data_IF_370261729839
#
_entry.id   IF_370261729839
#
_cell.length_a   1.000
_cell.length_b   1.000
_cell.length_c   1.000
_cell.angle_alpha   90.00
_cell.angle_beta   90.00
_cell.angle_gamma   90.00
#
_symmetry.space_group_name_H-M   'P 1'
#
loop_
_entity.id
_entity.type
_entity.pdbx_description
1 polymer ?
#
# COMPACT_ATOMS: atom_id res chain seq x y z
N UNK A 1 -14.03 -4.88 27.59
CA UNK A 1 -13.83 -4.66 26.01
C UNK A 1 -14.33 -5.83 25.45
N UNK A 2 -15.12 -5.47 24.36
CA UNK A 2 -15.78 -6.56 23.75
C UNK A 2 -14.71 -7.03 22.73
N UNK A 3 -14.05 -8.17 22.85
CA UNK A 3 -13.09 -9.08 22.28
C UNK A 3 -13.47 -9.86 22.04
N UNK A 4 -14.69 -10.23 21.32
CA UNK A 4 -15.47 -10.57 20.32
C UNK A 4 -15.90 -10.28 19.21
N UNK A 5 -15.82 -8.75 19.46
CA UNK A 5 -16.34 -7.62 18.30
C UNK A 5 -14.92 -7.81 17.72
N UNK A 6 -13.44 -7.03 18.45
CA UNK A 6 -12.59 -7.05 17.66
C UNK A 6 -12.03 -8.22 17.01
N UNK A 7 -11.96 -9.62 17.45
CA UNK A 7 -11.59 -10.79 16.56
C UNK A 7 -12.59 -10.71 15.37
N UNK A 8 -13.71 -10.34 15.70
CA UNK A 8 -14.44 -10.48 14.34
C UNK A 8 -13.94 -9.27 13.42
N UNK A 9 -13.35 -8.13 13.78
CA UNK A 9 -12.98 -7.48 13.01
C UNK A 9 -11.64 -7.59 12.38
N UNK A 10 -10.46 -8.45 13.30
CA UNK A 10 -9.42 -9.14 12.61
C UNK A 10 -9.77 -10.27 11.90
N UNK A 11 -10.76 -11.03 12.02
CA UNK A 11 -10.59 -12.29 11.42
C UNK A 11 -11.00 -11.99 9.90
N UNK A 12 -12.01 -11.00 9.82
CA UNK A 12 -12.43 -9.99 8.66
C UNK A 12 -11.38 -9.61 7.84
N UNK A 13 -10.29 -9.07 8.40
CA UNK A 13 -9.19 -8.55 7.58
C UNK A 13 -7.92 -10.20 7.52
N UNK A 14 -7.94 -10.61 7.94
CA UNK A 14 -7.08 -11.64 7.59
C UNK A 14 -7.86 -13.02 6.67
N UNK A 15 -9.04 -12.63 6.56
CA UNK A 15 -9.64 -12.76 5.30
C UNK A 15 -9.25 -12.16 4.26
N UNK A 16 -9.33 -10.72 3.88
CA UNK A 16 -8.95 -9.72 2.99
C UNK A 16 -7.65 -9.90 2.58
N UNK A 17 -6.68 -10.09 3.35
CA UNK A 17 -5.03 -10.34 3.64
C UNK A 17 -5.11 -11.22 2.80
N UNK A 18 -5.69 -12.88 3.19
CA UNK A 18 -5.75 -14.03 2.32
C UNK A 18 -6.16 -14.06 1.01
N UNK A 19 -7.29 -13.38 0.76
CA UNK A 19 -7.50 -12.82 -0.45
C UNK A 19 -6.80 -11.90 -1.55
N UNK A 20 -6.21 -11.16 -1.36
CA UNK A 20 -5.10 -10.30 -1.85
C UNK A 20 -4.15 -11.71 -2.25
N UNK A 21 -3.43 -12.43 -1.29
CA UNK A 21 -2.85 -13.14 -1.71
C UNK A 21 -2.83 -13.90 -2.97
N UNK A 22 -3.91 -14.50 -3.27
CA UNK A 22 -5.06 -15.12 -4.21
C UNK A 22 -4.44 -14.02 -5.67
N UNK A 23 -3.93 -13.00 -5.64
CA UNK A 23 -4.07 -12.68 -6.35
C UNK A 23 -2.20 -12.21 -7.00
N UNK A 24 -1.57 -13.11 -6.23
CA UNK A 24 -0.01 -13.34 -6.31
C UNK A 24 0.42 -14.62 -7.08
N UNK A 25 -0.87 -15.73 -7.03
CA UNK A 25 -0.69 -16.95 -7.20
C UNK A 25 -0.26 -16.91 -9.02
N UNK A 26 -1.11 -15.96 -9.97
CA UNK A 26 -1.07 -16.19 -11.33
C UNK A 26 0.90 -15.79 -11.59
N UNK A 27 1.47 -14.97 -11.19
CA UNK A 27 2.65 -14.69 -11.27
C UNK A 27 3.61 -15.88 -11.18
N UNK A 28 3.55 -16.86 -10.69
CA UNK A 28 4.21 -18.17 -10.55
C UNK A 28 4.28 -19.11 -11.69
N UNK A 29 3.11 -18.86 -12.68
CA UNK A 29 2.86 -19.28 -14.17
C UNK A 29 3.66 -18.61 -15.08
N UNK A 30 4.65 -19.18 -16.07
CA UNK A 30 5.20 -18.91 -17.25
C UNK A 30 4.77 -17.48 -17.91
N UNK A 31 3.62 -17.56 -18.37
CA UNK A 31 2.70 -16.72 -19.09
C UNK A 31 2.58 -15.35 -18.40
N UNK A 32 2.32 -15.10 -16.95
CA UNK A 32 2.49 -14.25 -16.68
C UNK A 32 3.04 -13.76 -16.00
N UNK A 33 4.32 -14.30 -14.82
CA UNK A 33 5.07 -13.80 -14.49
C UNK A 33 6.53 -13.25 -14.83
N UNK A 34 6.58 -13.81 -16.17
CA UNK A 34 7.86 -13.80 -17.10
C UNK A 34 8.96 -14.71 -16.68
N UNK A 35 8.44 -15.70 -16.24
CA UNK A 35 9.84 -16.91 -15.80
C UNK A 35 9.63 -17.89 -16.42
N UNK A 36 11.08 -18.84 -16.95
CA UNK A 36 11.17 -19.16 -17.97
C UNK A 36 10.06 -20.42 -17.59
N UNK A 37 10.06 -20.88 -16.29
CA UNK A 37 9.66 -22.77 -16.27
C UNK A 37 8.82 -21.93 -14.98
N UNK A 38 7.58 -22.66 -14.53
CA UNK A 38 6.83 -22.87 -13.19
C UNK A 38 7.65 -22.61 -11.91
N UNK A 39 7.23 -21.75 -11.01
CA UNK A 39 7.76 -21.56 -10.07
C UNK A 39 7.15 -21.91 -9.12
N UNK A 40 7.48 -23.66 -8.86
CA UNK A 40 6.93 -24.22 -7.37
C UNK A 40 6.94 -23.61 -6.25
N UNK A 41 7.92 -23.03 -6.38
CA UNK A 41 8.44 -22.50 -4.62
C UNK A 41 7.80 -21.00 -4.27
N UNK A 42 7.50 -20.15 -4.77
CA UNK A 42 6.55 -19.11 -5.26
C UNK A 42 5.32 -19.39 -4.89
N UNK A 43 4.92 -20.37 -5.79
CA UNK A 43 3.45 -21.21 -5.67
C UNK A 43 2.52 -21.71 -4.52
N UNK A 44 3.87 -22.97 -4.02
CA UNK A 44 3.64 -23.43 -2.87
C UNK A 44 3.53 -22.54 -1.47
N UNK A 45 4.52 -21.64 -1.74
CA UNK A 45 4.96 -20.95 -0.55
C UNK A 45 3.78 -19.78 -0.20
N UNK A 46 2.98 -19.35 -1.38
CA UNK A 46 2.06 -18.52 -1.13
C UNK A 46 0.50 -19.12 -0.61
N UNK A 47 0.18 -20.06 -1.13
CA UNK A 47 -0.68 -21.29 -1.20
C UNK A 47 -0.82 -21.35 -0.09
N UNK A 48 0.26 -21.86 0.79
CA UNK A 48 0.52 -22.28 2.49
C UNK A 48 0.19 -21.05 2.98
N UNK A 49 0.48 -19.69 2.46
CA UNK A 49 0.31 -18.83 3.52
C UNK A 49 -1.55 -18.18 3.66
N UNK A 50 -1.70 -18.92 2.20
CA UNK A 50 -3.29 -18.32 2.11
C UNK A 50 -3.97 -19.05 2.88
N UNK A 51 -3.45 -20.56 2.93
CA UNK A 51 -3.96 -21.25 3.77
C UNK A 51 -4.37 -21.21 4.94
N UNK A 52 -3.23 -20.90 5.92
CA UNK A 52 -2.80 -20.52 7.31
C UNK A 52 -3.70 -19.08 7.57
N UNK A 53 -3.66 -18.57 7.31
CA UNK A 53 -4.29 -16.64 6.48
C UNK A 53 -5.75 -17.29 6.94
N UNK A 54 -6.53 -18.56 6.26
CA UNK A 54 -8.14 -18.86 5.92
C UNK A 54 -8.18 -19.42 7.46
N UNK A 55 -7.31 -20.05 7.99
CA UNK A 55 -7.49 -21.06 9.16
C UNK A 55 -7.53 -19.76 10.29
N UNK A 56 -6.70 -18.93 10.68
CA UNK A 56 -6.71 -17.88 11.55
C UNK A 56 -8.13 -16.66 11.16
N UNK A 57 -8.44 -16.49 10.09
CA UNK A 57 -9.68 -15.95 10.03
C UNK A 57 -10.47 -16.45 10.28
N UNK A 58 -11.01 -17.81 10.21
CA UNK A 58 -11.95 -18.71 10.15
C UNK A 58 -12.15 -18.80 12.01
N UNK A 59 -10.96 -19.18 12.44
CA UNK A 59 -10.78 -19.37 13.96
C UNK A 59 -11.43 -17.85 14.67
N UNK A 60 -10.96 -16.79 14.00
CA UNK A 60 -11.15 -15.48 14.81
C UNK A 60 -13.02 -14.93 14.44
N UNK A 61 -13.05 -15.24 13.19
CA UNK A 61 -15.10 -15.00 13.04
C UNK A 61 -15.72 -16.06 13.67
N UNK A 62 -15.10 -17.18 14.01
CA UNK A 62 -15.85 -18.39 14.85
C UNK A 62 -16.10 -17.75 16.32
N UNK A 63 -14.78 -17.20 16.94
CA UNK A 63 -14.96 -16.72 18.55
C UNK A 63 -15.75 -15.51 18.14
N UNK A 64 -15.47 -14.71 17.20
CA UNK A 64 -16.51 -13.37 16.96
C UNK A 64 -17.90 -13.50 16.37
N UNK A 65 -18.44 -14.45 16.36
CA UNK A 65 -19.51 -14.81 15.69
C UNK A 65 -20.74 -14.23 16.47
N UNK A 66 -20.52 -14.15 17.64
CA UNK A 66 -21.39 -13.94 19.01
C UNK A 66 -21.37 -12.75 19.52
N UNK A 67 -20.30 -11.35 18.80
CA UNK A 67 -20.44 -10.08 19.24
C UNK A 67 -21.22 -9.56 18.89
N UNK A 68 -22.00 -8.57 19.90
CA UNK A 68 -23.12 -7.65 19.77
C UNK A 68 -22.04 -6.34 18.85
N UNK A 69 -22.81 -6.05 18.00
CA UNK A 69 -22.46 -4.82 16.93
C UNK A 69 -23.17 -3.86 17.04
N UNK A 70 -23.83 -3.69 17.90
CA UNK A 70 -24.82 -2.08 18.40
C UNK A 70 -23.93 -1.17 18.64
N UNK A 71 -22.79 -1.11 19.12
CA UNK A 71 -21.97 -0.24 19.61
C UNK A 71 -20.37 -0.28 19.94
N UNK A 72 -19.62 0.20 18.94
CA UNK A 72 -18.01 0.32 18.76
C UNK A 72 -17.52 1.23 19.95
N UNK A 73 -16.71 0.80 20.98
CA UNK A 73 -16.27 2.06 22.14
C UNK A 73 -14.78 2.63 21.14
N UNK A 74 -14.62 3.90 21.65
CA UNK A 74 -13.09 4.23 21.53
C UNK A 74 -12.06 3.38 21.46
N UNK A 75 -12.23 2.88 22.57
CA UNK A 75 -10.90 1.73 23.27
C UNK A 75 -11.24 0.65 22.16
N UNK A 76 -12.31 0.40 22.41
CA UNK A 76 -12.49 -1.12 20.79
C UNK A 76 -12.20 -0.83 19.78
N UNK A 77 -12.45 0.91 18.87
CA UNK A 77 -12.13 0.84 17.86
C UNK A 77 -9.98 1.17 17.56
N UNK A 78 -9.54 1.96 19.03
CA UNK A 78 -8.08 1.83 18.81
C UNK A 78 -7.13 0.60 19.03
N UNK A 79 -8.02 -0.65 20.14
CA UNK A 79 -7.25 -1.49 19.80
C UNK A 79 -7.49 -2.63 18.51
N UNK A 80 -8.60 -2.50 17.74
CA UNK A 80 -9.06 -3.35 16.45
C UNK A 80 -7.72 -2.44 15.58
N UNK A 81 -7.87 -1.23 15.65
CA UNK A 81 -6.52 -0.70 14.70
C UNK A 81 -5.14 -1.11 15.02
N UNK A 82 -4.79 -1.17 15.85
CA UNK A 82 -3.40 -1.12 15.95
C UNK A 82 -3.01 -2.86 16.50
N UNK A 83 -4.03 -3.86 16.81
CA UNK A 83 -4.04 -5.45 16.14
C UNK A 83 -4.23 -5.95 14.70
N UNK A 84 -4.99 -4.78 13.59
CA UNK A 84 -5.67 -5.35 12.51
C UNK A 84 -3.89 -5.35 11.89
N UNK A 85 -2.98 -4.16 11.86
CA UNK A 85 -1.66 -3.38 11.52
C UNK A 85 -1.26 -4.96 12.17
N UNK A 86 -0.93 -5.35 13.14
CA UNK A 86 0.06 -6.52 13.93
C UNK A 86 -0.34 -7.65 13.05
N UNK A 87 -1.79 -8.43 13.04
CA UNK A 87 -2.39 -9.30 12.15
C UNK A 87 -2.00 -9.19 10.77
N UNK A 88 -2.30 -8.45 10.65
CA UNK A 88 -1.66 -8.20 8.87
C UNK A 88 -0.01 -8.04 8.75
N UNK A 89 0.70 -7.74 9.31
CA UNK A 89 2.44 -7.88 9.26
C UNK A 89 2.96 -9.31 9.75
N UNK A 90 2.37 -9.68 10.35
CA UNK A 90 2.48 -11.45 10.88
C UNK A 90 2.11 -12.36 9.66
N UNK A 91 0.97 -12.04 9.07
CA UNK A 91 -0.03 -13.05 8.19
C UNK A 91 0.77 -12.80 6.88
N UNK A 92 1.45 -10.80 6.60
CA UNK A 92 1.83 -10.73 5.35
C UNK A 92 3.00 -11.54 4.94
N UNK A 93 3.97 -12.12 6.31
CA UNK A 93 5.37 -12.60 6.49
C UNK A 93 5.31 -13.64 5.89
N UNK A 94 4.08 -14.80 6.13
CA UNK A 94 4.34 -16.18 5.89
C UNK A 94 4.74 -16.03 4.37
N UNK A 95 4.18 -15.41 3.28
CA UNK A 95 4.61 -16.27 1.97
C UNK A 95 6.56 -15.53 2.11
N UNK A 96 7.01 -14.92 2.47
CA UNK A 96 8.65 -15.14 2.17
C UNK A 96 9.00 -15.96 2.92
N UNK A 97 8.65 -16.57 4.39
CA UNK A 97 8.69 -17.63 5.09
C UNK A 97 8.51 -19.31 4.39
N UNK A 98 7.32 -19.45 3.80
CA UNK A 98 7.39 -20.60 3.04
C UNK A 98 7.51 -20.91 1.67
N UNK A 99 7.90 -19.68 1.30
CA UNK A 99 8.51 -19.81 -0.17
C UNK A 99 9.60 -20.25 -0.59
N UNK A 100 10.69 -19.85 0.88
CA UNK A 100 11.88 -20.12 1.10
C UNK A 100 13.26 -18.94 0.28
N UNK A 101 11.99 -17.70 0.15
CA UNK A 101 12.45 -16.86 0.17
C UNK A 101 13.87 -16.14 0.78
N UNK A 102 15.33 -15.83 0.32
CA UNK A 102 16.59 -15.05 0.53
C UNK A 102 16.65 -13.91 0.51
N UNK A 103 17.37 -13.74 1.96
CA UNK A 103 17.72 -11.61 1.71
C UNK A 103 18.87 -11.25 1.07
N UNK A 104 19.65 -12.75 0.63
CA UNK A 104 21.25 -12.02 -0.14
C UNK A 104 21.77 -13.62 -0.36
N UNK A 105 23.24 -13.54 -0.57
CA UNK A 105 24.04 -14.76 -0.76
C UNK A 105 25.48 -14.46 -0.13
N UNK A 106 25.66 -15.63 0.92
CA UNK A 106 27.11 -15.24 1.90
C UNK A 106 28.25 -15.13 0.73
N UNK A 107 29.34 -15.00 1.37
CA UNK A 107 30.79 -15.28 0.92
C UNK A 107 31.13 -15.83 0.49
N UNK A 108 30.30 -17.30 0.59
CA UNK A 108 30.17 -18.38 0.15
C UNK A 108 29.78 -19.13 -0.87
N UNK A 109 28.99 -18.18 -1.31
CA UNK A 109 27.97 -18.13 -2.68
C UNK A 109 26.43 -18.91 -2.37
N UNK A 110 26.09 -18.89 -0.97
CA UNK A 110 25.02 -19.58 -0.88
C UNK A 110 23.87 -18.59 -0.25
N UNK A 111 22.61 -19.19 -0.58
CA UNK A 111 21.20 -18.17 -0.55
C UNK A 111 21.33 -18.29 1.04
N UNK A 112 21.08 -17.34 1.44
CA UNK A 112 20.69 -17.08 2.93
C UNK A 112 19.35 -16.47 3.13
N UNK A 113 18.80 -17.75 3.71
CA UNK A 113 17.00 -17.91 3.58
C UNK A 113 16.94 -16.61 4.71
N UNK A 114 15.30 -15.68 4.35
CA UNK A 114 14.99 -14.68 5.24
C UNK A 114 14.47 -15.52 6.86
N UNK A 115 14.75 -15.36 7.66
CA UNK A 115 14.50 -15.35 9.20
C UNK A 115 13.05 -14.57 9.61
N UNK A 116 12.76 -15.48 10.69
CA UNK A 116 11.46 -14.79 11.04
C UNK A 116 11.17 -13.51 11.35
N UNK A 117 12.31 -12.36 11.82
CA UNK A 117 12.18 -10.90 11.85
C UNK A 117 12.84 -10.27 10.42
N UNK A 118 13.07 -11.17 9.13
CA UNK A 118 13.81 -10.38 8.12
C UNK A 118 12.17 -10.66 7.19
N UNK A 119 11.65 -11.57 7.63
CA UNK A 119 10.10 -11.17 6.89
C UNK A 119 8.98 -10.63 7.60
N UNK A 120 9.37 -10.33 8.76
CA UNK A 120 8.12 -9.54 9.51
C UNK A 120 8.86 -8.27 9.04
N UNK A 121 10.12 -7.92 8.78
CA UNK A 121 10.39 -6.83 8.76
C UNK A 121 9.81 -6.03 7.35
N UNK A 122 10.18 -6.85 6.56
CA UNK A 122 9.70 -6.53 4.47
C UNK A 122 8.26 -6.59 4.63
N UNK A 123 7.32 -7.28 5.66
CA UNK A 123 5.96 -7.56 5.62
C UNK A 123 5.65 -5.82 6.20
N UNK A 124 5.95 -5.53 7.40
CA UNK A 124 6.02 -4.63 7.67
C UNK A 124 6.55 -3.02 7.57
N UNK A 125 7.40 -3.69 6.70
CA UNK A 125 7.76 -1.76 5.71
C UNK A 125 6.86 -1.55 4.48
N UNK A 126 6.61 -2.84 3.80
CA UNK A 126 5.35 -2.53 2.71
C UNK A 126 3.76 -2.45 3.55
N UNK A 127 3.40 -2.85 3.98
CA UNK A 127 2.33 -2.20 4.95
C UNK A 127 2.25 -0.80 5.44
N UNK A 128 3.35 -0.38 5.71
CA UNK A 128 3.38 0.87 6.42
C UNK A 128 3.64 1.77 5.47
N UNK A 129 3.96 1.25 4.40
CA UNK A 129 4.38 2.18 3.07
C UNK A 129 5.84 2.68 3.23
N UNK A 130 6.80 2.36 4.06
CA UNK A 130 8.18 2.55 4.21
C UNK A 130 9.12 2.24 3.15
N UNK A 131 8.93 1.37 2.19
CA UNK A 131 9.61 0.80 1.00
C UNK A 131 11.01 0.41 2.15
N UNK A 132 11.18 0.26 2.64
CA UNK A 132 12.94 -0.47 3.20
C UNK A 132 12.72 -1.98 2.57
N UNK A 133 13.75 -2.70 2.66
CA UNK A 133 14.14 -4.27 2.55
C UNK A 133 15.07 -4.74 3.08
N UNK A 134 15.39 -5.43 3.02
CA UNK A 134 16.41 -6.21 3.95
C UNK A 134 16.87 -7.20 2.83
N UNK A 135 16.23 -7.08 1.54
CA UNK A 135 16.63 -7.61 0.56
C UNK A 135 17.67 -6.94 -0.16
N UNK A 136 19.16 -8.00 -0.49
CA UNK A 136 20.34 -7.42 -1.63
C UNK A 136 19.64 -7.65 -3.08
N UNK A 137 19.27 -8.53 -3.48
CA UNK A 137 18.47 -8.06 -4.35
C UNK A 137 17.75 -8.66 -5.00
N UNK A 138 16.70 -8.11 -5.43
CA UNK A 138 15.47 -8.11 -5.43
C UNK A 138 14.76 -8.67 -7.25
N UNK A 139 15.64 -8.21 -8.17
CA UNK A 139 15.69 -9.03 -9.35
C UNK A 139 16.05 -10.97 -9.27
N UNK A 140 16.91 -11.06 -8.62
CA UNK A 140 17.23 -12.33 -8.66
C UNK A 140 15.98 -13.73 -8.33
N UNK A 141 15.56 -14.37 -9.28
CA UNK A 141 14.55 -15.53 -9.27
C UNK A 141 14.85 -16.47 -7.97
N UNK A 142 16.38 -16.74 -7.92
CA UNK A 142 16.15 -17.82 -6.83
C UNK A 142 16.44 -17.29 -5.61
N UNK A 143 16.99 -15.87 -5.25
CA UNK A 143 16.29 -14.88 -3.83
C UNK A 143 15.11 -15.03 -3.82
N UNK A 144 14.53 -14.22 -4.58
CA UNK A 144 12.47 -13.88 -4.59
C UNK A 144 11.95 -14.68 -5.31
N UNK A 145 10.90 -15.34 -5.31
CA UNK A 145 9.90 -16.25 -6.11
C UNK A 145 9.17 -14.77 -6.52
N UNK A 146 8.74 -14.92 -8.14
CA UNK A 146 7.92 -13.67 -8.65
C UNK A 146 6.75 -13.43 -8.20
N UNK A 147 6.23 -14.54 -7.94
CA UNK A 147 4.56 -14.05 -6.70
C UNK A 147 5.10 -13.97 -5.38
N UNK A 148 6.03 -14.38 -4.73
CA UNK A 148 6.56 -13.57 -3.75
C UNK A 148 6.69 -11.48 -4.06
N UNK A 149 7.64 -11.36 -4.51
CA UNK A 149 7.76 -10.10 -5.17
C UNK A 149 6.40 -9.54 -5.63
N UNK A 150 5.48 -9.64 -6.00
CA UNK A 150 4.52 -9.62 -6.61
C UNK A 150 3.27 -8.65 -5.05
N UNK A 151 3.31 -10.14 -4.44
CA UNK A 151 3.07 -9.75 -3.02
C UNK A 151 3.57 -8.60 -1.93
N UNK A 152 5.08 -8.65 -1.83
CA UNK A 152 5.37 -7.98 -1.85
C UNK A 152 5.20 -6.40 -2.36
N UNK A 153 5.11 -6.05 -3.56
CA UNK A 153 4.36 -4.81 -3.65
C UNK A 153 2.78 -4.38 -3.82
N UNK A 154 2.11 -5.57 -3.43
CA UNK A 154 1.10 -5.60 -3.29
C UNK A 154 0.66 -4.79 -2.00
N UNK A 155 1.48 -5.61 -0.63
CA UNK A 155 1.38 -4.43 0.51
C UNK A 155 0.82 -3.52 0.76
N UNK A 156 1.89 -2.27 -0.73
CA UNK A 156 1.51 -1.01 -0.11
C UNK A 156 0.49 -0.56 -0.80
N UNK A 157 0.21 -1.58 -1.50
CA UNK A 157 -1.14 -1.23 -2.08
C UNK A 157 -1.86 -1.27 -0.86
N UNK A 158 -2.48 -2.38 -0.23
CA UNK A 158 -3.21 -2.68 1.25
C UNK A 158 -3.19 -1.54 2.18
N UNK A 159 -1.68 -1.51 2.39
CA UNK A 159 -1.36 0.03 3.50
C UNK A 159 -2.24 1.33 3.10
N UNK A 160 -1.41 1.42 1.77
CA UNK A 160 -2.18 2.80 1.26
C UNK A 160 -3.51 2.44 1.34
N UNK A 161 -4.88 1.84 0.58
CA UNK A 161 -6.22 1.65 0.79
C UNK A 161 -6.55 1.90 2.67
N UNK A 162 -5.19 0.85 3.48
CA UNK A 162 -5.83 0.85 4.77
C UNK A 162 -5.68 2.41 5.76
N UNK A 163 -4.60 2.82 5.28
CA UNK A 163 -4.32 4.28 5.85
C UNK A 163 -5.61 5.53 5.40
N UNK A 164 -6.09 5.32 3.75
CA UNK A 164 -7.03 6.53 3.72
C UNK A 164 -8.47 5.81 4.17
N UNK A 165 -8.31 4.54 4.13
CA UNK A 165 -10.03 4.35 4.77
C UNK A 165 -9.91 4.74 6.48
N UNK A 166 -8.41 4.54 7.31
CA UNK A 166 -8.07 5.13 8.94
C UNK A 166 -8.73 6.18 8.65
N UNK A 167 -7.94 7.29 8.15
CA UNK A 167 -8.00 8.92 8.15
C UNK A 167 -9.20 8.99 7.63
N UNK A 168 -10.03 8.39 6.89
CA UNK A 168 -12.27 9.17 6.96
C UNK A 168 -12.43 8.89 8.09
N UNK A 169 -11.73 7.40 8.19
CA UNK A 169 -12.88 6.68 9.90
C UNK A 169 -12.31 7.63 11.44
N UNK A 170 -11.28 8.21 11.67
CA UNK A 170 -10.28 9.18 12.15
C UNK A 170 -11.21 10.55 12.67
N UNK A 171 -11.11 11.19 11.27
CA UNK A 171 -11.76 12.43 10.65
C UNK A 171 -13.29 12.68 11.40
N UNK A 172 -14.16 11.34 11.09
CA UNK A 172 -15.75 11.71 11.84
C UNK A 172 -15.71 11.79 12.93
N UNK A 173 -14.95 10.88 13.79
CA UNK A 173 -14.91 11.06 15.11
C UNK A 173 -14.69 12.15 16.05
N UNK A 174 -13.95 13.31 15.22
CA UNK A 174 -13.47 14.52 15.76
C UNK A 174 -14.36 15.29 15.20
N UNK A 175 -15.99 14.79 14.43
CA UNK A 175 -17.04 15.61 14.18
C UNK A 175 -17.83 15.66 15.37
N UNK A 176 -17.30 15.54 17.03
CA UNK A 176 -17.99 15.35 17.97
C UNK A 176 -18.56 16.86 18.32
N UNK A 177 -17.87 17.62 18.28
CA UNK A 177 -18.39 19.41 18.35
C UNK A 177 -19.51 19.63 17.48
N UNK A 178 -19.33 18.57 16.31
CA UNK A 178 -20.15 19.43 15.31
C UNK A 178 -21.99 18.46 15.09
N UNK A 179 -21.52 17.91 15.77
CA UNK A 179 -22.97 16.88 16.47
C UNK A 179 -23.30 17.47 17.31
N UNK A 180 -22.97 18.09 18.37
CA UNK A 180 -23.48 19.12 19.36
C UNK A 180 -24.21 20.28 18.95
N UNK A 181 -23.19 20.51 17.66
CA UNK A 181 -24.15 22.08 17.12
C UNK A 181 -25.42 21.46 16.53
N UNK A 182 -25.81 20.44 15.85
CA UNK A 182 -26.28 19.77 15.38
C UNK A 182 -27.53 19.08 15.83
N UNK A 183 -27.71 19.03 17.42
CA UNK A 183 -27.99 18.51 18.03
C UNK A 183 -29.46 19.69 18.46
N UNK A 184 -28.93 20.53 18.43
CA UNK A 184 -29.83 22.17 18.81
C UNK A 184 -30.66 22.42 17.10
N UNK A 185 -30.43 22.29 16.64
CA UNK A 185 -31.30 21.97 15.13
C UNK A 185 -32.35 20.84 14.80
N UNK A 186 -33.32 21.61 14.85
CA UNK A 186 -34.71 20.57 15.05
C UNK A 186 -35.11 20.56 13.49
N UNK A 187 -34.15 19.63 12.79
CA UNK A 187 -34.00 19.40 11.09
C UNK A 187 -33.91 18.03 11.24
N UNK A 188 -34.86 16.95 10.12
CA UNK A 188 -34.77 15.85 9.84
C UNK A 188 -34.17 15.46 9.11
N UNK A 189 -32.61 15.85 8.93
CA UNK A 189 -31.90 15.28 7.63
C UNK A 189 -30.88 14.25 8.45
N UNK A 190 -31.62 12.77 8.26
CA UNK A 190 -31.17 11.54 8.87
C UNK A 190 -30.31 10.50 8.26
N UNK A 191 -29.00 11.37 7.95
CA UNK A 191 -28.13 10.59 7.29
C UNK A 191 -27.01 10.29 8.34
N UNK A 192 -27.27 9.26 8.85
CA UNK A 192 -26.13 8.63 10.72
C UNK A 192 -25.03 9.13 10.10
N UNK A 193 -24.04 9.68 10.80
CA UNK A 193 -22.53 9.85 11.12
C UNK A 193 -21.95 8.40 10.39
N UNK A 194 -22.51 7.21 9.99
CA UNK A 194 -21.53 6.17 9.97
C UNK A 194 -21.75 5.97 8.40
N UNK A 195 -23.11 6.43 7.92
CA UNK A 195 -22.94 6.53 6.52
C UNK A 195 -22.11 7.44 5.34
N UNK A 196 -22.38 8.48 6.28
CA UNK A 196 -21.38 9.75 5.74
C UNK A 196 -19.92 9.16 5.65
N UNK A 197 -19.49 8.61 6.62
CA UNK A 197 -18.08 7.63 7.05
C UNK A 197 -18.14 6.99 5.91
N UNK A 198 -18.80 5.97 5.92
CA UNK A 198 -18.95 4.81 4.80
C UNK A 198 -18.64 5.60 3.23
N UNK A 199 -19.36 6.25 2.58
CA UNK A 199 -19.62 7.26 1.51
C UNK A 199 -17.85 7.80 1.49
N UNK A 200 -17.86 8.83 2.20
CA UNK A 200 -16.17 9.07 2.10
C UNK A 200 -14.93 8.09 1.54
N UNK A 201 -15.40 6.85 2.74
CA UNK A 201 -14.40 6.12 2.90
C UNK A 201 -14.15 5.12 1.24
N UNK A 202 -15.57 5.12 0.63
CA UNK A 202 -15.86 4.64 -0.31
C UNK A 202 -15.11 5.74 -1.65
N UNK A 203 -15.33 6.85 -1.28
CA UNK A 203 -15.13 7.86 -2.47
C UNK A 203 -13.36 8.18 -2.29
N UNK A 204 -12.63 7.63 -1.48
CA UNK A 204 -10.81 8.49 -1.54
C UNK A 204 -10.79 6.52 -1.61
N UNK A 205 -10.88 5.80 -1.25
CA UNK A 205 -10.67 3.88 -1.90
C UNK A 205 -11.20 4.32 -3.54
N UNK A 206 -11.90 4.95 -3.81
CA UNK A 206 -12.29 5.03 -5.09
C UNK A 206 -11.24 5.55 -6.22
N UNK A 207 -11.11 6.51 -5.42
CA UNK A 207 -9.78 7.42 -6.34
C UNK A 207 -8.38 6.79 -6.32
N UNK A 208 -8.33 6.32 -4.93
CA UNK A 208 -6.91 5.90 -5.07
C UNK A 208 -6.74 4.12 -5.74
N UNK A 209 -7.69 3.61 -6.15
CA UNK A 209 -7.69 2.21 -7.14
C UNK A 209 -7.69 2.90 -8.36
N UNK A 210 -8.38 3.91 -8.73
CA UNK A 210 -8.87 4.80 -10.31
C UNK A 210 -7.14 5.12 -10.60
N UNK A 211 -6.34 5.57 -9.73
CA UNK A 211 -5.08 6.35 -9.56
C UNK A 211 -3.51 5.43 -9.76
N UNK A 212 -3.88 3.56 -9.40
CA UNK A 212 -3.16 2.87 -9.72
C UNK A 212 -3.30 2.10 -10.67
N UNK A 213 -4.52 2.06 -11.24
CA UNK A 213 -5.06 1.17 -12.34
C UNK A 213 -4.88 2.54 -14.04
N UNK A 214 -4.97 3.79 -13.53
CA UNK A 214 -4.68 4.99 -14.83
C UNK A 214 -2.78 5.08 -14.57
N UNK A 215 -2.39 4.95 -13.40
CA UNK A 215 -0.79 4.62 -13.84
C UNK A 215 -0.59 3.49 -14.60
N UNK A 216 -0.64 2.08 -13.97
CA UNK A 216 -0.40 0.93 -14.61
C UNK A 216 -0.73 1.53 -15.99
N UNK A 217 -1.54 1.35 -16.52
CA UNK A 217 -2.21 1.76 -18.07
C UNK A 217 -1.47 2.73 -19.12
N UNK A 218 -0.70 3.76 -18.22
CA UNK A 218 -0.05 4.77 -18.39
C UNK A 218 1.56 4.03 -18.77
N UNK A 219 1.94 3.49 -17.66
CA UNK A 219 3.19 2.82 -17.78
C UNK A 219 3.11 1.45 -18.78
N UNK A 220 2.33 0.59 -19.00
CA UNK A 220 2.20 -0.37 -20.08
C UNK A 220 2.43 0.92 -21.52
N UNK A 221 1.58 1.55 -21.83
CA UNK A 221 1.88 2.09 -23.14
C UNK A 221 3.05 3.06 -23.62
N UNK A 222 4.19 3.10 -22.32
CA UNK A 222 5.53 2.97 -22.46
C UNK A 222 6.35 1.98 -22.54
N UNK A 223 5.91 0.88 -22.92
CA UNK A 223 6.05 -0.58 -22.57
C UNK A 223 7.27 -1.21 -21.94
N UNK A 224 6.42 -0.99 -20.22
CA UNK A 224 7.00 -1.58 -19.24
C UNK A 224 5.47 -2.54 -18.95
N UNK A 225 5.98 -4.26 -18.66
CA UNK A 225 5.27 -5.20 -18.35
C UNK A 225 4.22 -4.83 -17.53
N UNK A 226 3.00 -5.91 -17.66
CA UNK A 226 1.99 -5.27 -17.02
C UNK A 226 1.98 -5.75 -15.19
N UNK A 227 3.32 -6.85 -15.15
CA UNK A 227 3.61 -7.14 -13.95
C UNK A 227 4.45 -6.22 -13.15
N UNK A 228 4.97 -5.60 -14.12
CA UNK A 228 6.13 -4.34 -13.67
C UNK A 228 5.48 -3.11 -13.35
N UNK A 229 4.34 -2.24 -14.06
CA UNK A 229 3.55 -1.27 -13.86
C UNK A 229 2.35 -1.71 -13.27
N UNK A 230 1.93 -2.57 -12.21
CA UNK A 230 1.42 -3.08 -11.24
C UNK A 230 2.15 -2.88 -10.06
N UNK A 231 3.39 -3.16 -9.74
CA UNK A 231 4.28 -3.19 -8.91
C UNK A 231 4.23 -1.95 -8.53
N UNK A 232 4.94 -0.85 -9.83
CA UNK A 232 5.58 0.44 -9.89
C UNK A 232 4.12 0.93 -9.27
N UNK A 233 3.11 0.71 -9.65
CA UNK A 233 1.40 1.51 -9.44
C UNK A 233 1.62 1.45 -7.82
N UNK A 234 1.47 -0.01 -7.49
CA UNK A 234 0.96 -0.01 -6.02
C UNK A 234 2.18 0.99 -5.04
N UNK A 235 3.65 0.53 -5.11
CA UNK A 235 4.63 1.44 -4.58
C UNK A 235 4.59 2.98 -4.99
N UNK A 236 3.87 3.58 -5.90
CA UNK A 236 3.99 5.29 -6.24
C UNK A 236 2.77 5.87 -5.57
N UNK A 237 1.37 5.16 -5.67
CA UNK A 237 0.14 5.75 -5.49
C UNK A 237 0.26 5.93 -3.85
N UNK A 238 0.58 4.67 -3.08
CA UNK A 238 0.60 4.41 -1.90
C UNK A 238 2.04 5.42 -1.00
N UNK A 239 2.45 5.53 -2.24
CA UNK A 239 3.88 6.40 -1.61
C UNK A 239 4.68 5.38 -0.77
N UNK A 240 4.91 4.03 -0.90
CA UNK A 240 5.82 3.10 -0.23
C UNK A 240 7.40 3.29 -0.62
N UNK A 241 7.42 3.22 -2.54
CA UNK A 241 8.78 3.32 -3.02
C UNK A 241 9.26 1.64 -3.12
N UNK A 242 8.58 0.20 -2.77
CA UNK A 242 8.93 -0.35 -3.25
C UNK A 242 9.04 -0.67 -5.04
N UNK A 243 10.07 -1.86 -5.91
CA UNK A 243 10.12 -1.97 -6.92
C UNK A 243 10.85 -3.29 -7.07
N UNK A 244 10.21 -3.70 -8.35
CA UNK A 244 10.61 -4.96 -8.50
C UNK A 244 12.01 -5.05 -9.40
N UNK A 245 13.29 -3.85 -9.52
CA UNK A 245 14.27 -3.68 -9.68
C UNK A 245 15.06 -3.07 -8.74
N UNK A 246 16.18 -3.32 -8.56
CA UNK A 246 17.10 -2.59 -7.55
C UNK A 246 17.29 -1.39 -8.01
N UNK A 247 17.81 -0.91 -9.26
CA UNK A 247 17.90 0.51 -9.29
C UNK A 247 16.67 1.60 -9.37
N UNK A 248 15.60 0.61 -9.21
CA UNK A 248 13.82 1.16 -8.84
C UNK A 248 13.64 1.76 -10.43
N UNK A 249 12.77 2.95 -10.52
CA UNK A 249 12.40 3.45 -11.63
C UNK A 249 14.01 3.53 -12.41
N UNK A 250 14.72 3.73 -12.35
CA UNK A 250 16.03 4.02 -12.92
C UNK A 250 16.64 2.94 -13.65
N UNK A 251 15.66 1.39 -13.58
CA UNK A 251 16.20 0.38 -14.44
C UNK A 251 15.45 0.79 -16.14
N UNK A 252 14.43 1.50 -15.94
CA UNK A 252 13.74 1.31 -17.34
C UNK A 252 14.82 3.23 -18.66
N UNK A 253 14.99 3.68 -17.83
CA UNK A 253 16.10 4.60 -18.37
C UNK A 253 15.28 5.72 -19.57
N UNK A 254 13.67 5.72 -19.22
CA UNK A 254 13.03 6.42 -19.84
C UNK A 254 12.33 7.25 -18.82
N UNK A 255 13.18 8.59 -19.87
CA UNK A 255 12.24 10.14 -18.95
C UNK A 255 10.83 10.16 -18.57
N UNK A 256 9.93 10.00 -19.87
CA UNK A 256 8.63 9.48 -20.08
C UNK A 256 8.06 8.58 -18.93
N UNK A 257 8.65 7.06 -18.26
CA UNK A 257 7.74 6.92 -16.88
C UNK A 257 8.48 7.48 -15.62
N UNK A 258 9.97 8.30 -15.71
CA UNK A 258 10.25 9.07 -14.71
C UNK A 258 9.24 10.42 -14.35
N UNK A 259 8.86 11.00 -15.64
CA UNK A 259 7.93 12.07 -15.43
C UNK A 259 6.21 11.57 -14.92
N UNK A 260 5.76 10.37 -16.06
CA UNK A 260 4.53 9.92 -15.31
C UNK A 260 4.46 9.83 -13.92
N UNK A 261 5.69 8.93 -13.69
CA UNK A 261 5.84 8.18 -11.82
C UNK A 261 5.85 9.66 -10.81
N UNK A 262 6.47 10.74 -11.35
CA UNK A 262 6.59 11.48 -10.65
C UNK A 262 5.05 12.54 -10.52
N UNK A 263 4.65 12.40 -11.80
CA UNK A 263 3.34 13.38 -11.28
C UNK A 263 2.30 12.55 -10.40
N UNK A 264 2.45 10.97 -10.62
CA UNK A 264 1.67 10.03 -9.55
C UNK A 264 2.08 9.97 -8.36
N UNK A 265 3.45 10.66 -8.21
CA UNK A 265 3.68 10.89 -6.51
C UNK A 265 3.21 11.51 -6.01
N UNK A 266 3.48 13.13 -7.16
CA UNK A 266 2.10 14.09 -6.73
C UNK A 266 1.04 13.98 -6.24
N UNK A 267 0.07 13.33 -7.12
CA UNK A 267 -0.90 12.75 -6.93
C UNK A 267 -1.17 12.12 -5.68
N UNK A 268 -0.89 10.73 -5.57
CA UNK A 268 -0.72 10.35 -4.32
C UNK A 268 -0.73 11.02 -3.26
N UNK A 269 0.27 11.94 -2.88
CA UNK A 269 0.64 12.48 -1.64
C UNK A 269 -0.10 13.91 -1.41
N UNK A 270 -1.35 13.90 -2.40
CA UNK A 270 -2.20 14.95 -2.45
C UNK A 270 -3.57 14.20 -1.31
N UNK A 271 -4.28 15.61 -0.59
CA UNK A 271 -5.42 15.11 0.06
C UNK A 271 -6.63 14.45 -0.93
N UNK A 272 -6.61 12.68 -1.31
CA UNK A 272 -7.64 11.92 -2.05
C UNK A 272 -8.90 12.67 -1.75
N UNK A 273 -9.45 13.14 -1.00
CA UNK A 273 -10.68 14.45 -0.97
C UNK A 273 -10.85 15.97 -2.06
N UNK A 274 -9.89 16.28 -1.81
CA UNK A 274 -9.19 17.38 -2.98
C UNK A 274 -9.50 16.52 -4.11
N UNK A 275 -8.75 15.52 -4.78
CA UNK A 275 -8.86 14.67 -5.68
C UNK A 275 -10.23 13.91 -6.74
N UNK A 276 -10.85 13.84 -5.31
CA UNK A 276 -12.06 13.30 -5.28
C UNK A 276 -13.15 14.39 -6.59
N UNK A 277 -12.95 15.88 -5.76
CA UNK A 277 -13.60 16.89 -5.78
C UNK A 277 -13.37 17.38 -7.44
N UNK A 278 -11.95 17.16 -7.70
CA UNK A 278 -11.20 17.82 -9.19
C UNK A 278 -11.89 16.31 -10.29
N UNK A 279 -11.82 15.41 -9.79
CA UNK A 279 -12.26 14.51 -10.71
C UNK A 279 -13.62 14.31 -11.22
N UNK A 280 -14.99 15.15 -10.29
CA UNK A 280 -16.19 15.77 -10.50
C UNK A 280 -16.53 17.25 -11.01
N UNK A 281 -15.19 17.71 -11.69
CA UNK A 281 -14.95 18.64 -12.57
C UNK A 281 -14.55 20.19 -11.57
N UNK A 282 -14.75 20.17 -10.29
CA UNK A 282 -14.37 21.19 -9.48
C UNK A 282 -12.67 20.98 -9.27
N UNK A 283 -12.17 21.77 -10.49
CA UNK A 283 -10.79 21.61 -10.01
C UNK A 283 -10.33 23.18 -8.91
N UNK A 284 -11.20 23.88 -8.88
CA UNK A 284 -10.90 24.84 -9.07
C UNK A 284 -10.27 25.15 -6.91
N UNK A 285 -11.30 23.98 -6.34
CA UNK A 285 -10.85 23.41 -5.06
C UNK A 285 -9.32 23.15 -4.82
N UNK A 286 -8.91 22.35 -5.48
CA UNK A 286 -7.62 21.85 -5.79
C UNK A 286 -6.27 23.16 -5.32
N UNK A 287 -6.79 24.10 -6.35
CA UNK A 287 -6.21 25.16 -6.40
C UNK A 287 -6.30 26.22 -5.47
N UNK A 288 -7.26 25.97 -5.21
CA UNK A 288 -7.84 27.15 -4.11
C UNK A 288 -6.87 26.80 -2.18
N UNK A 289 -6.69 25.34 -2.33
CA UNK A 289 -6.59 25.05 -1.10
C UNK A 289 -4.90 25.41 -0.58
N UNK A 290 -4.95 25.50 0.33
CA UNK A 290 -3.41 26.14 0.99
C UNK A 290 -2.47 24.69 1.29
N UNK A 291 -3.19 23.88 1.65
CA UNK A 291 -2.10 22.83 2.20
C UNK A 291 -1.25 22.24 0.54
N UNK A 292 -2.35 22.01 -1.00
CA UNK A 292 -2.01 21.56 -1.89
C UNK A 292 -1.08 22.71 -2.55
N UNK A 293 -1.19 23.93 -2.06
CA UNK A 293 -0.43 24.91 -2.89
C UNK A 293 1.21 25.06 -2.48
N UNK A 294 0.66 24.58 -0.51
CA UNK A 294 2.26 24.71 0.16
C UNK A 294 2.84 23.60 -0.20
N UNK A 295 2.44 22.67 -0.43
CA UNK A 295 3.12 20.93 -1.03
C UNK A 295 3.76 21.22 -2.12
N UNK A 296 2.80 21.55 -3.42
CA UNK A 296 3.58 22.08 -4.65
C UNK A 296 4.98 23.20 -4.55
N UNK A 297 4.62 23.84 -3.65
CA UNK A 297 5.51 25.30 -3.25
C UNK A 297 6.65 24.65 -2.71
N UNK A 298 6.88 23.97 -1.34
CA UNK A 298 7.99 23.00 -1.28
C UNK A 298 8.65 22.01 -2.27
N UNK A 299 8.03 21.01 -2.87
CA UNK A 299 8.38 20.42 -3.82
C UNK A 299 9.23 20.91 -4.98
N UNK A 300 8.49 22.38 -5.24
CA UNK A 300 9.73 23.24 -6.04
C UNK A 300 10.77 23.62 -5.44
N UNK A 301 10.63 24.33 -4.61
CA UNK A 301 11.60 24.84 -4.02
C UNK A 301 12.72 23.68 -3.62
N UNK A 302 12.51 22.45 -3.31
CA UNK A 302 13.45 21.71 -3.08
C UNK A 302 13.91 21.24 -3.90
N UNK A 303 13.31 20.90 -5.21
CA UNK A 303 13.79 20.48 -6.79
C UNK A 303 14.97 21.55 -7.21
N UNK A 304 14.54 22.83 -6.92
CA UNK A 304 15.28 23.87 -7.33
C UNK A 304 16.59 23.89 -6.50
N UNK A 305 16.44 23.87 -5.44
CA UNK A 305 17.67 23.63 -4.22
C UNK A 305 18.73 22.85 -5.00
N UNK A 306 18.09 21.61 -4.95
CA UNK A 306 18.88 20.06 -5.22
C UNK A 306 19.64 20.26 -6.90
N UNK A 307 18.81 20.49 -7.88
CA UNK A 307 18.90 21.09 -9.01
C UNK A 307 19.64 22.20 -9.14
N UNK A 308 19.94 23.14 -8.11
CA UNK A 308 21.30 24.15 -8.29
C UNK A 308 22.25 23.46 -7.62
N UNK A 309 22.29 22.66 -6.52
CA UNK A 309 23.35 22.11 -5.96
C UNK A 309 24.11 21.17 -7.29
N UNK A 310 23.83 20.40 -7.78
CA UNK A 310 24.02 19.70 -8.16
C UNK A 310 24.80 20.13 -9.64
N UNK A 311 23.87 21.16 -10.64
CA UNK A 311 24.32 22.30 -11.09
C UNK A 311 26.03 22.71 -10.68
N UNK A 312 26.08 23.25 -9.63
CA UNK A 312 27.34 23.83 -9.45
C UNK A 312 27.95 22.99 -9.09
N UNK A 313 28.02 21.43 -8.52
CA UNK A 313 28.67 20.39 -8.28
C UNK A 313 29.82 19.79 -9.95
N UNK A 314 28.70 20.03 -11.14
CA UNK A 314 29.27 19.62 -12.07
C UNK A 314 29.86 20.48 -13.16
N UNK A 315 30.00 21.91 -12.82
CA UNK A 315 30.26 22.93 -13.57
C UNK A 315 31.94 22.40 -13.52
N UNK A 316 32.53 22.24 -14.74
CA UNK A 316 33.95 22.10 -14.92
C UNK A 316 34.56 23.05 -14.37
N UNK A 317 34.97 23.04 -12.80
CA UNK A 317 36.26 24.10 -12.96
C UNK A 317 37.18 24.28 -13.87
N UNK A 318 37.01 24.98 -14.73
CA UNK A 318 37.91 25.81 -15.39
C UNK A 318 39.51 25.67 -14.32
N UNK A 319 40.29 24.99 -15.14
CA UNK A 319 41.55 25.01 -14.83
C UNK A 319 42.32 26.21 -14.74
N UNK A 320 42.85 27.13 -13.65
CA UNK A 320 43.58 28.17 -13.52
C UNK A 320 44.90 27.46 -13.07
#
# INVERSE_FOLDING_TARGET
>A
MNLRLIAHILGVISFIVAGFMMASLPWSLPVFGQVSQFDGRGFFGVLAAILVSLIVSGLLLLYGRRAKRDRLLRREAMAAVGLAWLVATILGALPYLFSGTCRGVDESGRHVPMRVFDALFESASGYSGTGATVIANVEDPDLVPRSVLFWRSETHFLGGLGIVVLFVAILNIGSAAKQLIRAEVAAPSQTSTHEQSRRAAMAFGTVFVALNLILTVLLMMHGVSLYDALCHAFGTVATGGFSTYNDSVGHFKDIRVELIIVLFMLLGCTNFGLLYFAAKGDIRRLFGDVEFRLYLTCCLLATLVVSGCLFLQYLPVKAH
#
